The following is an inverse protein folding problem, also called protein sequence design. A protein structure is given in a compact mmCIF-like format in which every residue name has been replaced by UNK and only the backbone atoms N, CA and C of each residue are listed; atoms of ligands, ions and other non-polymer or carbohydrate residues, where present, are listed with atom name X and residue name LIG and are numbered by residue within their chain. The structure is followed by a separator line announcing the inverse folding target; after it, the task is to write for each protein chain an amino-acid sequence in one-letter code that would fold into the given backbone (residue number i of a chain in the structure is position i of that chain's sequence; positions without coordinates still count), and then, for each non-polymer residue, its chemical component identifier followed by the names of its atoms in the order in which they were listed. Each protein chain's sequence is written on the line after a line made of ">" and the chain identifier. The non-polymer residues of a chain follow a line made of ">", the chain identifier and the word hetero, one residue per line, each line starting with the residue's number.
data_IF_134083900446
#
_entry.id   IF_134083900446
#
_cell.length_a   1.000
_cell.length_b   1.000
_cell.length_c   1.000
_cell.angle_alpha   90.00
_cell.angle_beta   90.00
_cell.angle_gamma   90.00
#
_symmetry.space_group_name_H-M   'P 1'
#
loop_
_entity.id
_entity.type
_entity.pdbx_description
1 polymer ?
#
# COMPACT_ATOMS: atom_id res chain seq x y z
N UNK A 1 -16.31 5.32 -2.87
CA UNK A 1 -15.93 4.66 -3.48
C UNK A 1 -14.76 3.76 -2.77
N UNK A 2 -14.84 2.13 -2.22
CA UNK A 2 -13.57 1.74 -1.54
C UNK A 2 -12.67 1.36 -2.35
N UNK A 3 -11.50 1.77 -1.96
CA UNK A 3 -10.39 1.39 -2.47
C UNK A 3 -9.24 0.29 -1.15
N UNK A 4 -9.10 -1.09 -1.88
CA UNK A 4 -8.39 -1.90 -0.87
C UNK A 4 -6.87 -1.64 -1.62
N UNK A 5 -6.09 -1.56 -0.60
CA UNK A 5 -4.58 -1.89 -1.13
C UNK A 5 -3.95 -3.37 -0.59
N UNK A 6 -3.23 -3.94 -1.76
CA UNK A 6 -2.77 -5.28 -1.65
C UNK A 6 -1.14 -4.70 -1.88
N UNK A 7 -0.52 -5.24 -0.56
CA UNK A 7 1.42 -4.65 -0.18
C UNK A 7 1.93 -6.19 0.33
N UNK A 8 2.35 -6.57 -0.83
CA UNK A 8 3.11 -7.61 -0.64
C UNK A 8 4.78 -6.89 -0.38
N UNK A 9 5.33 -8.16 0.87
CA UNK A 9 6.88 -7.65 0.79
C UNK A 9 7.69 -9.44 0.50
N UNK A 10 8.76 -8.97 -0.51
CA UNK A 10 9.56 -9.84 -0.69
C UNK A 10 11.39 -9.46 -0.25
N UNK A 11 11.80 -9.86 0.67
CA UNK A 11 13.25 -9.55 0.96
C UNK A 11 13.22 -8.09 1.14
N UNK A 12 13.41 -7.35 -0.43
CA UNK A 12 13.93 -6.00 -0.21
C UNK A 12 13.24 -5.40 -1.34
N UNK A 13 12.16 -5.59 -2.09
CA UNK A 13 10.90 -5.38 -2.87
C UNK A 13 9.52 -5.21 -2.06
N UNK A 14 9.07 -4.22 -2.51
CA UNK A 14 7.53 -3.67 -2.04
C UNK A 14 6.61 -3.84 -2.99
N UNK A 15 6.06 -4.50 -3.30
CA UNK A 15 4.94 -4.74 -4.68
C UNK A 15 3.73 -3.97 -3.93
N UNK A 16 3.35 -2.93 -4.74
CA UNK A 16 1.99 -2.16 -4.53
C UNK A 16 0.79 -2.55 -5.67
N UNK A 17 0.00 -3.29 -5.19
CA UNK A 17 -1.45 -4.12 -5.87
C UNK A 17 -2.32 -3.10 -5.76
N UNK A 18 -3.09 -2.40 -5.98
CA UNK A 18 -4.41 -1.53 -6.25
C UNK A 18 -5.52 -2.94 -6.06
N UNK A 19 -6.26 -2.96 -5.39
CA UNK A 19 -7.41 -3.65 -5.27
C UNK A 19 -8.65 -2.72 -5.49
N UNK A 20 -9.97 -2.27 -6.48
CA UNK A 20 -10.82 -1.48 -6.14
C UNK A 20 -11.84 -2.50 -6.76
N UNK A 21 -13.11 -2.09 -5.97
CA UNK A 21 -14.67 -2.49 -7.02
C UNK A 21 -15.05 -0.94 -7.89
N UNK A 22 -15.46 -1.16 -9.20
CA UNK A 22 -16.17 -0.17 -10.28
C UNK A 22 -17.26 0.23 -9.94
N UNK A 23 -18.26 0.84 -10.65
CA UNK A 23 -20.11 1.34 -10.37
C UNK A 23 -20.48 -0.32 -10.76
N UNK A 24 -19.88 -1.23 -11.45
CA UNK A 24 -20.80 -2.30 -11.55
C UNK A 24 -20.52 -3.05 -10.62
N UNK A 25 -19.61 -3.31 -9.52
CA UNK A 25 -19.54 -4.00 -8.67
C UNK A 25 -18.63 -5.29 -9.27
N UNK A 26 -17.97 -4.85 -10.37
CA UNK A 26 -16.35 -5.76 -10.67
C UNK A 26 -15.21 -5.46 -9.62
N UNK A 27 -14.97 -6.72 -9.52
CA UNK A 27 -13.30 -6.71 -8.30
C UNK A 27 -12.60 -6.71 -9.43
N UNK A 28 -11.71 -5.28 -9.48
CA UNK A 28 -10.57 -5.05 -10.12
C UNK A 28 -8.98 -5.44 -9.52
N UNK A 29 -8.55 -5.85 -9.77
CA UNK A 29 -6.37 -5.56 -9.20
C UNK A 29 -6.04 -5.32 -10.45
N UNK A 30 -5.22 -4.15 -9.63
CA UNK A 30 -3.76 -3.63 -10.87
C UNK A 30 -2.78 -3.61 -10.14
N UNK A 31 -1.38 -4.71 -10.02
CA UNK A 31 -0.34 -4.31 -9.66
C UNK A 31 0.32 -2.62 -10.15
N UNK A 32 0.69 -1.70 -9.22
CA UNK A 32 0.98 -0.53 -10.14
C UNK A 32 2.41 -0.35 -9.96
N UNK A 33 2.88 -0.76 -9.12
CA UNK A 33 4.60 -1.05 -9.16
C UNK A 33 5.28 -2.18 -8.22
N UNK A 34 6.76 -2.53 -8.39
CA UNK A 34 7.69 -3.21 -7.82
C UNK A 34 8.65 -2.02 -7.79
N UNK A 35 8.94 -1.45 -6.15
CA UNK A 35 9.43 -0.80 -6.31
C UNK A 35 10.63 -1.60 -4.56
N UNK A 36 12.26 -1.56 -5.13
CA UNK A 36 13.39 -1.71 -3.89
C UNK A 36 13.25 -0.61 -3.39
N UNK A 37 13.05 -1.41 -1.49
CA UNK A 37 13.45 -0.20 -0.79
C UNK A 37 14.84 -1.20 -0.37
N UNK A 38 15.78 -0.09 -0.51
CA UNK A 38 17.23 -0.55 -0.15
C UNK A 38 17.62 -0.10 1.44
N UNK A 39 18.45 -1.30 2.36
CA UNK A 39 18.58 -1.11 3.62
C UNK A 39 17.67 -1.26 4.50
N UNK A 40 17.78 -1.01 5.25
CA UNK A 40 17.00 -1.17 6.76
C UNK A 40 15.16 -1.01 6.24
N UNK A 41 14.77 -1.95 6.45
CA UNK A 41 13.20 -2.26 6.30
C UNK A 41 12.62 -1.63 7.47
N UNK A 42 12.50 -0.20 8.14
CA UNK A 42 11.84 0.18 9.18
C UNK A 42 10.79 0.58 8.69
N UNK A 43 9.63 0.84 9.71
CA UNK A 43 8.31 1.56 9.46
C UNK A 43 8.20 2.59 8.60
N UNK A 44 9.65 4.06 8.94
CA UNK A 44 9.36 5.30 8.13
C UNK A 44 10.07 5.21 6.73
N UNK A 45 10.92 4.34 6.42
CA UNK A 45 11.22 3.92 5.12
C UNK A 45 10.18 3.47 4.32
N UNK A 46 9.35 1.80 4.82
CA UNK A 46 8.48 1.68 4.34
C UNK A 46 7.16 2.45 4.19
N UNK A 47 7.16 3.34 4.93
CA UNK A 47 5.49 4.59 5.18
C UNK A 47 6.21 5.76 4.23
N UNK A 48 7.35 6.10 3.82
CA UNK A 48 7.96 6.95 2.81
C UNK A 48 7.54 6.25 0.95
N UNK A 49 7.69 4.99 1.03
CA UNK A 49 7.71 4.49 -0.25
C UNK A 49 6.14 4.34 -0.25
N UNK A 50 5.50 4.02 0.33
CA UNK A 50 4.04 3.95 0.43
C UNK A 50 3.49 5.72 0.04
N UNK A 51 3.51 6.34 0.43
CA UNK A 51 3.30 7.51 0.31
C UNK A 51 3.57 8.37 -1.21
N UNK A 52 5.03 7.80 -1.56
CA UNK A 52 5.77 8.11 -2.82
C UNK A 52 4.77 7.50 -3.93
N UNK A 53 4.29 6.17 -3.58
CA UNK A 53 3.49 5.70 -4.57
C UNK A 53 2.06 6.39 -4.73
N UNK A 54 1.53 6.18 -3.26
CA UNK A 54 0.75 7.19 -3.62
C UNK A 54 0.23 8.44 -4.45
N UNK A 55 1.55 9.52 -4.03
CA UNK A 55 1.63 10.67 -4.83
C UNK A 55 2.13 9.98 -6.40
N UNK A 56 2.83 9.41 -6.68
CA UNK A 56 3.19 9.31 -8.52
C UNK A 56 1.85 8.47 -8.79
N UNK A 57 1.18 7.46 -8.60
CA UNK A 57 -0.08 7.49 -8.98
C UNK A 57 -1.31 7.87 -8.47
N UNK A 58 -0.98 9.15 -7.84
CA UNK A 58 -2.27 9.96 -7.87
C UNK A 58 -3.70 9.57 -7.05
N UNK A 59 -2.91 9.04 -6.04
CA UNK A 59 -4.12 8.19 -5.50
C UNK A 59 -4.35 8.64 -4.50
N UNK A 60 -5.91 8.64 -3.66
CA UNK A 60 -6.68 9.57 -2.65
C UNK A 60 -6.25 9.27 -1.73
N UNK A 61 -5.64 8.95 -0.73
CA UNK A 61 -5.01 8.17 0.62
C UNK A 61 -6.39 7.84 1.59
N UNK A 62 -7.75 9.30 1.30
CA UNK A 62 -8.80 9.11 2.23
C UNK A 62 -9.81 7.94 1.33
N UNK A 63 -9.74 7.59 0.30
CA UNK A 63 -9.89 6.31 -0.52
C UNK A 63 -9.59 5.37 -0.36
N UNK A 64 -8.41 4.74 0.60
CA UNK A 64 -7.88 3.86 1.25
C UNK A 64 -9.08 3.13 2.25
N UNK A 65 -9.22 2.03 2.47
CA UNK A 65 -10.01 1.73 3.13
C UNK A 65 -9.28 0.42 4.54
N UNK A 66 -8.61 -0.13 3.43
CA UNK A 66 -7.20 -1.30 3.46
C UNK A 66 -5.95 -1.68 3.01
N UNK A 67 -5.46 -2.22 4.22
CA UNK A 67 -4.41 -2.21 3.56
C UNK A 67 -3.39 -3.90 4.05
N UNK A 68 -3.73 -4.60 3.05
CA UNK A 68 -3.48 -6.04 2.98
C UNK A 68 -1.94 -5.96 3.22
N UNK A 69 -1.52 -6.86 3.92
CA UNK A 69 0.18 -6.82 4.24
C UNK A 69 0.46 -8.25 4.86
N UNK A 70 1.60 -8.21 4.65
CA UNK A 70 2.22 -9.29 5.67
C UNK A 70 2.16 -8.94 7.38
N UNK A 71 2.42 -10.05 8.28
CA UNK A 71 2.36 -10.15 9.94
C UNK A 71 3.65 -8.86 10.58
N UNK A 72 4.29 -8.73 9.39
CA UNK A 72 5.46 -8.07 10.08
C UNK A 72 5.05 -6.53 10.92
N UNK A 73 6.21 -6.51 11.83
CA UNK A 73 5.58 -5.10 12.82
C UNK A 73 6.21 -3.96 11.95
N UNK A 74 7.14 -3.73 11.38
CA UNK A 74 7.41 -2.46 10.66
C UNK A 74 6.33 -1.70 9.31
N UNK A 75 6.10 -2.95 8.79
CA UNK A 75 4.83 -2.85 7.73
C UNK A 75 3.28 -2.32 8.69
N UNK A 76 3.50 -3.00 9.58
CA UNK A 76 1.96 -2.83 10.15
C UNK A 76 1.72 -1.56 10.95
N UNK A 77 3.16 -1.07 11.58
CA UNK A 77 2.87 0.68 12.17
C UNK A 77 3.00 1.57 11.15
N UNK A 78 3.83 1.17 9.82
CA UNK A 78 3.61 2.38 8.65
C UNK A 78 2.70 2.38 7.97
N UNK A 79 1.75 0.78 7.86
CA UNK A 79 0.44 1.42 7.30
C UNK A 79 -0.63 2.22 8.46
N UNK A 80 -0.64 1.79 9.45
CA UNK A 80 -0.97 2.16 10.74
C UNK A 80 -0.88 3.88 10.96
N UNK A 81 0.39 4.14 10.55
CA UNK A 81 0.41 5.75 10.84
C UNK A 81 0.26 6.77 9.12
N UNK A 82 -0.14 5.80 7.97
CA UNK A 82 -0.49 6.59 6.90
C UNK A 82 -2.16 6.40 6.86
N UNK A 83 -2.87 5.44 7.22
CA UNK A 83 -4.37 5.22 7.14
C UNK A 83 -4.99 5.72 8.18
N UNK A 84 -5.89 6.64 8.63
CA UNK A 84 -6.77 7.55 9.55
C UNK A 84 -7.58 6.06 10.08
N UNK A 85 -8.03 4.83 9.64
CA UNK A 85 -8.85 3.70 9.67
C UNK A 85 -8.48 2.75 10.12
N UNK A 86 -7.38 1.95 10.44
CA UNK A 86 -6.87 0.94 10.89
C UNK A 86 -6.99 0.36 11.90
#
# INVERSE_FOLDING_TARGET
>A
MPILFGFFRFLDFANFTLHYVDATFNLNKWTLEVTKIPGKHDAPSIAAALLRCFLSWNLDRKKCVRFLRDGASNITKACKDIVCHV
#
